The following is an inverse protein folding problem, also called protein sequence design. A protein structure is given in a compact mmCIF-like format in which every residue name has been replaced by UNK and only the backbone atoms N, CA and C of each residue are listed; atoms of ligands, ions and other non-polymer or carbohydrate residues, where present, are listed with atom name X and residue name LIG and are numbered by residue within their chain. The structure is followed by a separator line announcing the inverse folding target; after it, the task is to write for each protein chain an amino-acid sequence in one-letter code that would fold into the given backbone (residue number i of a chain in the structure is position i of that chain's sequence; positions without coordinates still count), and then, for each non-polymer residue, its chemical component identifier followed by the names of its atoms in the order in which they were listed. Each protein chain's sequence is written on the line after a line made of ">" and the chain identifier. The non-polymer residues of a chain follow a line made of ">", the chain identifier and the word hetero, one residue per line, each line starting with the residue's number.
data_IF_406180558069
#
_entry.id   IF_406180558069
#
_cell.length_a   1.000
_cell.length_b   1.000
_cell.length_c   1.000
_cell.angle_alpha   90.00
_cell.angle_beta   90.00
_cell.angle_gamma   90.00
#
_symmetry.space_group_name_H-M   'P 1'
#
loop_
_entity.id
_entity.type
_entity.pdbx_description
1 polymer ?
#
# COMPACT_ATOMS: atom_id res chain seq x y z
N UNK A 1 13.02 41.68 -11.46
CA UNK A 1 14.41 41.07 -11.90
C UNK A 1 14.17 39.20 -11.16
N UNK A 2 14.12 38.57 -12.77
CA UNK A 2 14.20 36.64 -12.08
C UNK A 2 15.91 36.73 -11.37
N UNK A 3 16.05 35.86 -10.99
CA UNK A 3 17.51 35.63 -10.36
C UNK A 3 18.09 34.95 -11.53
N UNK A 4 19.76 35.54 -12.09
CA UNK A 4 20.11 34.74 -13.45
C UNK A 4 20.68 33.26 -13.06
N UNK A 5 19.63 32.77 -12.32
CA UNK A 5 19.95 31.17 -12.37
C UNK A 5 18.65 30.31 -12.49
N UNK A 6 17.51 30.63 -13.27
CA UNK A 6 16.64 29.59 -13.31
C UNK A 6 16.88 28.92 -14.33
N UNK A 7 17.31 27.73 -14.10
CA UNK A 7 17.73 26.94 -15.89
C UNK A 7 16.32 26.15 -16.02
N UNK A 8 15.32 26.07 -15.30
CA UNK A 8 14.13 25.56 -15.72
C UNK A 8 12.50 26.64 -15.20
N UNK A 9 11.94 26.84 -15.91
CA UNK A 9 10.49 27.27 -16.24
C UNK A 9 9.49 26.65 -16.49
N UNK A 10 8.34 26.07 -14.96
CA UNK A 10 7.36 25.13 -15.08
C UNK A 10 5.88 26.12 -15.56
N UNK A 11 5.43 25.73 -16.85
CA UNK A 11 4.41 26.02 -16.90
C UNK A 11 3.24 24.89 -17.11
N UNK A 12 2.36 25.43 -15.77
CA UNK A 12 0.82 24.36 -16.02
C UNK A 12 -0.02 24.57 -16.77
N UNK A 13 -0.56 23.69 -17.19
CA UNK A 13 -1.90 23.55 -18.45
C UNK A 13 -2.81 22.71 -19.30
N UNK A 14 -3.96 22.78 -18.91
CA UNK A 14 -4.52 21.44 -18.90
C UNK A 14 -4.73 21.45 -21.00
N UNK A 15 -4.42 21.99 -21.49
CA UNK A 15 -4.20 21.59 -23.10
C UNK A 15 -3.34 22.60 -24.11
N UNK A 16 -3.04 21.56 -24.83
CA UNK A 16 -2.02 22.18 -25.72
C UNK A 16 -2.13 23.73 -26.24
N UNK A 17 -3.99 23.93 -26.63
CA UNK A 17 -4.53 25.39 -26.96
C UNK A 17 -4.12 26.13 -25.75
N UNK A 18 -4.40 25.68 -24.29
CA UNK A 18 -3.94 26.96 -23.49
C UNK A 18 -2.75 27.27 -23.20
N UNK A 19 -1.45 25.93 -23.64
CA UNK A 19 -0.16 26.18 -23.83
C UNK A 19 0.32 27.46 -24.40
N UNK A 20 -0.16 27.22 -25.54
CA UNK A 20 -0.25 28.49 -26.83
C UNK A 20 -0.40 29.91 -26.41
N UNK A 21 -1.68 29.87 -26.01
CA UNK A 21 -2.47 31.08 -25.00
C UNK A 21 -1.52 31.72 -24.20
N UNK A 22 -1.28 30.95 -23.04
CA UNK A 22 -0.18 31.33 -22.07
C UNK A 22 0.93 31.99 -22.04
N UNK A 23 1.42 31.41 -23.30
CA UNK A 23 2.83 31.58 -24.34
C UNK A 23 2.68 32.87 -24.09
N UNK A 24 1.64 33.10 -25.02
CA UNK A 24 1.21 34.39 -25.72
C UNK A 24 1.05 35.50 -24.72
N UNK A 25 0.90 35.40 -24.05
CA UNK A 25 0.08 36.50 -23.04
C UNK A 25 1.49 36.52 -21.71
N UNK A 26 2.16 36.35 -21.79
CA UNK A 26 3.45 36.47 -21.18
C UNK A 26 4.70 37.89 -21.71
N UNK A 27 4.58 39.17 -20.41
CA UNK A 27 4.88 39.95 -20.96
C UNK A 27 7.08 40.04 -21.08
N UNK A 28 7.27 38.71 -21.01
CA UNK A 28 8.49 38.58 -21.45
C UNK A 28 8.82 37.72 -22.64
N UNK A 29 8.19 37.44 -23.58
CA UNK A 29 7.84 36.63 -24.34
C UNK A 29 9.50 36.70 -24.92
N UNK A 30 10.04 37.56 -25.28
CA UNK A 30 11.28 37.51 -25.98
C UNK A 30 12.68 37.21 -25.33
N UNK A 31 12.42 37.09 -23.78
CA UNK A 31 13.98 36.33 -23.37
C UNK A 31 13.30 34.82 -23.01
N UNK A 32 11.66 34.40 -23.04
CA UNK A 32 11.37 32.81 -23.39
C UNK A 32 11.83 32.70 -24.72
N UNK A 33 11.64 33.15 -25.72
CA UNK A 33 12.13 32.96 -27.38
C UNK A 33 13.26 32.49 -27.54
N UNK A 34 14.52 33.29 -26.72
CA UNK A 34 15.75 33.24 -26.66
C UNK A 34 16.42 32.27 -26.13
N UNK A 35 15.49 31.56 -24.88
CA UNK A 35 15.42 30.03 -24.66
C UNK A 35 15.47 29.40 -25.17
N UNK A 36 14.12 29.49 -25.89
CA UNK A 36 13.23 28.28 -26.71
C UNK A 36 13.12 28.29 -28.59
N UNK A 37 14.47 29.39 -28.85
CA UNK A 37 14.64 29.37 -30.06
C UNK A 37 14.34 28.13 -31.67
N UNK A 38 14.05 27.07 -30.82
CA UNK A 38 13.59 25.82 -32.04
C UNK A 38 12.24 25.66 -32.25
N UNK A 39 11.24 26.20 -31.51
CA UNK A 39 9.96 25.88 -31.45
C UNK A 39 9.36 26.35 -32.41
N UNK A 40 10.08 27.46 -33.26
CA UNK A 40 9.33 27.73 -34.78
C UNK A 40 9.35 26.77 -36.04
N UNK A 41 10.26 25.61 -36.02
CA UNK A 41 10.89 24.96 -36.58
C UNK A 41 9.88 23.81 -36.76
N UNK A 42 9.42 23.10 -37.93
CA UNK A 42 8.59 21.61 -37.93
C UNK A 42 8.97 20.48 -37.40
N UNK A 43 10.57 21.19 -36.25
CA UNK A 43 11.27 19.57 -36.01
C UNK A 43 10.71 19.38 -34.22
N UNK A 44 10.26 19.78 -33.74
CA UNK A 44 9.64 19.25 -32.74
C UNK A 44 9.36 18.07 -31.98
N UNK A 45 9.58 17.62 -31.21
CA UNK A 45 9.60 16.14 -30.67
C UNK A 45 9.53 16.13 -29.35
N UNK A 46 8.64 15.41 -29.02
CA UNK A 46 7.60 15.25 -27.48
C UNK A 46 8.79 14.65 -26.44
N UNK A 47 9.90 14.15 -27.09
CA UNK A 47 10.34 13.15 -26.19
C UNK A 47 12.18 14.08 -26.23
N UNK A 48 12.12 14.96 -25.86
CA UNK A 48 13.59 16.10 -26.06
C UNK A 48 13.61 15.91 -24.13
N UNK A 49 14.79 15.03 -23.91
CA UNK A 49 15.20 14.92 -22.15
C UNK A 49 15.03 16.31 -21.51
N UNK A 50 15.06 17.48 -22.18
CA UNK A 50 15.18 18.59 -21.55
C UNK A 50 13.54 19.46 -21.29
N UNK A 51 12.50 19.22 -22.13
CA UNK A 51 11.13 19.98 -21.77
C UNK A 51 10.53 18.88 -20.67
N UNK A 52 10.33 19.01 -19.60
CA UNK A 52 9.28 18.25 -18.81
C UNK A 52 7.74 19.63 -19.00
N UNK A 53 7.23 18.90 -20.08
CA UNK A 53 5.14 19.77 -19.95
C UNK A 53 4.75 18.70 -19.12
N UNK A 54 4.22 19.39 -18.11
CA UNK A 54 3.50 18.39 -16.68
C UNK A 54 2.08 18.93 -17.52
N UNK A 55 1.84 17.81 -18.53
CA UNK A 55 0.72 17.51 -18.67
C UNK A 55 0.21 16.76 -17.90
N UNK A 56 -0.87 16.91 -16.70
CA UNK A 56 -1.51 16.42 -15.76
C UNK A 56 -0.63 16.98 -14.43
N UNK A 57 -1.26 18.44 -14.37
CA UNK A 57 -0.96 18.46 -13.04
C UNK A 57 -2.36 17.77 -11.91
N UNK A 58 -2.07 17.05 -11.05
CA UNK A 58 -2.73 16.48 -9.90
C UNK A 58 -3.93 16.10 -10.08
N UNK A 59 -4.49 15.27 -11.20
CA UNK A 59 -5.45 14.18 -10.57
C UNK A 59 -4.49 13.41 -9.21
N UNK A 60 -4.83 13.70 -8.44
CA UNK A 60 -4.39 13.31 -7.25
C UNK A 60 -4.73 11.62 -7.04
N UNK A 61 -3.68 10.39 -7.64
CA UNK A 61 -3.73 9.11 -7.38
C UNK A 61 -4.37 8.17 -6.59
N UNK A 62 -5.25 8.56 -5.99
CA UNK A 62 -6.28 8.43 -5.25
C UNK A 62 -6.37 6.69 -4.68
N UNK A 63 -6.03 5.86 -3.58
CA UNK A 63 -6.64 4.72 -3.36
C UNK A 63 -7.08 4.32 -2.09
N UNK A 64 -8.41 4.03 -2.01
CA UNK A 64 -8.31 3.73 -0.49
C UNK A 64 -7.67 2.26 -0.16
N UNK A 65 -7.28 2.65 1.56
CA UNK A 65 -6.89 1.11 1.79
C UNK A 65 -7.74 0.74 2.39
N UNK A 66 -7.46 -0.87 2.40
CA UNK A 66 -8.61 -1.74 3.46
C UNK A 66 -7.64 -2.23 4.41
N UNK A 67 -7.29 -2.39 5.34
CA UNK A 67 -6.29 -2.88 6.55
C UNK A 67 -7.11 -4.52 7.30
N UNK A 68 -7.11 -5.08 6.96
CA UNK A 68 -7.75 -6.38 7.23
C UNK A 68 -7.47 -6.71 8.76
N UNK A 69 -8.47 -6.85 9.68
CA UNK A 69 -7.79 -6.84 11.13
C UNK A 69 -8.98 -8.05 12.20
N UNK A 70 -8.60 -9.13 12.74
CA UNK A 70 -9.58 -9.65 13.23
C UNK A 70 -8.78 -10.38 14.63
N UNK A 71 -9.61 -10.75 16.17
CA UNK A 71 -9.13 -10.89 17.35
C UNK A 71 -8.67 -12.44 16.97
N UNK A 72 -9.48 -12.91 15.69
CA UNK A 72 -8.81 -14.76 15.50
C UNK A 72 -8.10 -15.11 14.85
N UNK A 73 -6.54 -15.13 15.95
CA UNK A 73 -5.44 -15.53 15.34
C UNK A 73 -4.62 -16.70 15.95
N UNK A 74 -4.44 -17.62 15.43
CA UNK A 74 -3.87 -19.08 15.55
C UNK A 74 -2.68 -18.91 16.50
N UNK A 75 -1.78 -18.61 16.06
CA UNK A 75 -0.62 -18.08 16.95
C UNK A 75 -0.47 -16.93 18.23
N UNK A 76 -1.13 -15.86 17.99
CA UNK A 76 -1.20 -14.85 18.84
C UNK A 76 -2.66 -14.46 18.60
N UNK A 77 -3.80 -14.82 19.41
CA UNK A 77 -4.85 -14.34 19.87
C UNK A 77 -4.73 -13.03 20.33
N UNK A 78 -6.13 -12.17 19.00
CA UNK A 78 -5.56 -10.50 19.88
C UNK A 78 -4.56 -9.61 19.63
N UNK A 79 -3.79 -10.41 18.78
CA UNK A 79 -2.43 -9.45 18.61
C UNK A 79 -2.61 -7.88 17.62
N UNK A 80 -3.62 -7.86 17.28
CA UNK A 80 -4.02 -6.51 16.53
C UNK A 80 -4.71 -5.55 17.77
N UNK A 81 -4.87 -5.92 19.22
CA UNK A 81 -5.05 -5.35 20.17
C UNK A 81 -4.23 -5.03 21.56
N UNK A 82 -2.98 -5.88 21.25
CA UNK A 82 -2.04 -5.39 22.10
C UNK A 82 -0.97 -4.17 22.22
N UNK A 83 -0.78 -3.76 23.14
CA UNK A 83 -0.26 -2.45 23.37
C UNK A 83 0.84 -1.67 23.34
N UNK A 84 1.43 -0.85 22.35
CA UNK A 84 3.07 -0.82 23.07
C UNK A 84 2.66 1.18 22.93
N UNK A 85 3.36 1.52 23.75
CA UNK A 85 3.38 3.22 23.95
C UNK A 85 1.77 3.65 24.08
N UNK A 86 1.01 2.50 25.07
CA UNK A 86 -0.39 2.96 25.37
C UNK A 86 -1.29 2.99 23.87
N UNK A 87 -0.65 2.27 22.61
CA UNK A 87 -1.59 2.28 21.49
C UNK A 87 -1.37 0.98 21.26
N UNK A 88 -2.93 -0.12 20.57
CA UNK A 88 -2.53 -0.64 20.09
C UNK A 88 -1.84 -1.19 18.43
N UNK A 89 -1.81 -2.62 18.57
CA UNK A 89 -0.87 -2.48 17.17
C UNK A 89 -1.82 -2.29 16.03
N UNK A 90 -3.35 -2.05 15.99
CA UNK A 90 -3.67 -2.03 14.81
C UNK A 90 -4.09 0.07 14.77
N UNK A 91 -3.82 0.51 16.03
CA UNK A 91 -3.28 1.64 16.16
C UNK A 91 -2.13 2.39 15.52
N UNK A 92 -1.04 1.80 15.95
CA UNK A 92 0.51 2.09 15.06
C UNK A 92 -0.16 1.62 13.44
N UNK A 93 -0.49 0.53 13.18
CA UNK A 93 -1.20 0.43 11.52
C UNK A 93 -1.38 1.63 10.91
N UNK A 94 -2.80 2.15 11.50
CA UNK A 94 -3.66 3.16 11.43
C UNK A 94 -2.63 4.37 11.12
N UNK A 95 -2.17 4.45 12.06
CA UNK A 95 -1.46 5.95 12.11
C UNK A 95 -0.25 6.10 11.52
N UNK A 96 0.18 5.29 10.80
CA UNK A 96 1.43 5.02 9.98
C UNK A 96 0.90 5.13 8.52
N UNK A 97 -0.27 4.06 8.15
CA UNK A 97 -1.11 4.01 6.84
C UNK A 97 -1.38 5.81 6.40
N UNK A 98 -2.06 6.44 7.61
CA UNK A 98 -2.44 7.79 7.36
C UNK A 98 -1.58 8.63 6.88
N UNK A 99 -0.58 8.60 6.98
CA UNK A 99 0.63 9.33 6.82
C UNK A 99 1.04 9.52 5.24
N UNK A 100 0.80 8.54 4.51
CA UNK A 100 1.03 7.97 2.94
C UNK A 100 -0.10 9.40 2.38
N UNK A 101 0.41 9.73 1.53
CA UNK A 101 0.33 11.07 0.52
C UNK A 101 -0.86 10.08 -0.47
N UNK A 102 -0.92 9.20 -0.87
CA UNK A 102 -1.25 8.44 -1.79
C UNK A 102 -2.87 7.76 -1.60
N UNK A 103 -2.78 7.68 0.06
CA UNK A 103 -4.38 7.03 0.70
C UNK A 103 -5.09 7.82 0.59
N UNK A 104 -6.74 8.11 0.09
CA UNK A 104 -7.22 8.98 0.31
C UNK A 104 -8.71 8.18 2.03
N UNK A 105 -8.90 6.83 1.86
CA UNK A 105 -9.81 6.40 2.14
C UNK A 105 -8.98 5.35 3.53
N UNK A 106 -9.22 4.65 4.39
CA UNK A 106 -8.94 3.94 5.23
C UNK A 106 -10.34 2.94 5.48
N UNK A 107 -10.18 1.78 5.50
CA UNK A 107 -11.13 0.92 5.89
C UNK A 107 -10.54 -0.13 6.65
N UNK A 108 -11.07 -0.49 7.92
CA UNK A 108 -10.67 -1.70 8.19
C UNK A 108 -11.68 -2.85 8.49
N UNK A 109 -10.87 -3.66 7.62
CA UNK A 109 -12.19 -5.05 7.49
C UNK A 109 -12.03 -6.24 8.87
N UNK A 110 -13.11 -6.45 9.49
CA UNK A 110 -13.09 -7.19 10.39
C UNK A 110 -14.22 -8.50 10.19
N UNK A 111 -14.24 -9.14 11.15
CA UNK A 111 -15.41 -10.45 10.94
C UNK A 111 -17.11 -10.02 11.50
N UNK A 112 -17.85 -10.41 11.49
CA UNK A 112 -19.04 -10.25 12.53
C UNK A 112 -18.77 -11.19 13.71
N UNK A 113 -17.98 -12.12 14.25
CA UNK A 113 -18.01 -12.48 15.32
C UNK A 113 -18.34 -11.58 16.41
N UNK A 114 -18.48 -11.52 17.44
CA UNK A 114 -18.60 -11.12 18.60
C UNK A 114 -17.20 -10.41 19.31
N UNK A 115 -16.10 -11.53 19.35
CA UNK A 115 -14.92 -10.98 20.02
C UNK A 115 -14.21 -9.68 18.82
N UNK A 116 -14.68 -9.60 17.81
CA UNK A 116 -14.06 -8.49 16.99
C UNK A 116 -15.24 -7.16 17.44
N UNK A 117 -15.86 -7.14 18.22
CA UNK A 117 -16.98 -5.84 18.19
C UNK A 117 -16.32 -4.99 19.21
N UNK A 118 -14.96 -5.38 19.71
CA UNK A 118 -14.13 -4.52 20.33
C UNK A 118 -13.42 -3.68 19.21
N UNK A 119 -12.78 -3.95 18.06
CA UNK A 119 -11.71 -3.81 17.24
C UNK A 119 -12.89 -2.71 16.56
N UNK A 120 -14.23 -3.15 16.37
CA UNK A 120 -15.18 -2.06 15.67
C UNK A 120 -15.02 -0.71 16.35
N UNK A 121 -15.55 -1.17 17.93
CA UNK A 121 -15.59 0.01 19.02
C UNK A 121 -14.19 1.22 18.63
N UNK A 122 -13.17 0.50 18.91
CA UNK A 122 -12.01 1.46 18.85
C UNK A 122 -11.65 2.05 17.40
N UNK A 123 -12.20 1.43 16.34
CA UNK A 123 -12.11 2.35 15.14
C UNK A 123 -13.00 3.23 14.84
N UNK A 124 -14.37 2.93 15.57
CA UNK A 124 -16.02 3.89 15.53
C UNK A 124 -14.82 5.22 16.25
N UNK A 125 -14.81 5.16 17.48
CA UNK A 125 -14.32 5.84 18.37
C UNK A 125 -13.10 6.71 17.67
N UNK A 126 -12.25 6.44 16.71
CA UNK A 126 -11.30 6.96 16.45
C UNK A 126 -11.98 7.97 14.50
N UNK A 127 -13.55 7.69 14.78
CA UNK A 127 -13.55 7.83 12.96
C UNK A 127 -13.37 7.17 11.99
N UNK A 128 -12.97 6.07 12.08
CA UNK A 128 -12.49 5.05 11.11
C UNK A 128 -13.69 4.42 10.99
N UNK A 129 -13.68 4.47 9.01
CA UNK A 129 -14.88 3.43 8.12
C UNK A 129 -14.33 1.53 8.72
N UNK A 130 -15.46 1.10 9.09
CA UNK A 130 -14.95 -0.51 9.65
C UNK A 130 -16.35 -1.28 8.60
N UNK A 131 -15.78 -2.12 8.09
CA UNK A 131 -16.44 -3.13 7.13
C UNK A 131 -16.64 -4.80 8.15
N UNK A 132 -17.54 -4.96 8.21
CA UNK A 132 -17.88 -6.60 8.87
C UNK A 132 -18.29 -7.53 7.93
N UNK A 133 -17.13 -8.65 7.90
CA UNK A 133 -17.69 -9.46 6.84
C UNK A 133 -17.63 -11.18 7.77
N UNK A 134 -17.46 -12.35 6.50
CA UNK A 134 -17.07 -13.66 6.73
C UNK A 134 -15.65 -13.26 7.61
N UNK A 135 -15.46 -14.45 8.27
CA UNK A 135 -14.35 -14.62 8.38
C UNK A 135 -13.49 -15.36 8.07
N UNK A 136 -13.86 -16.52 7.43
CA UNK A 136 -13.37 -17.34 6.63
C UNK A 136 -13.28 -17.05 5.35
N UNK A 137 -13.78 -16.36 4.89
CA UNK A 137 -13.86 -15.61 3.38
C UNK A 137 -13.18 -14.59 2.94
N UNK A 138 -12.17 -14.28 3.30
CA UNK A 138 -10.98 -12.58 3.49
C UNK A 138 -11.45 -12.47 1.97
N UNK A 139 -11.30 -13.08 0.71
CA UNK A 139 -11.50 -12.46 -0.31
C UNK A 139 -13.30 -11.73 -0.50
N UNK A 140 -14.54 -12.44 0.01
CA UNK A 140 -15.48 -12.44 0.01
C UNK A 140 -15.43 -10.71 0.59
N UNK A 141 -15.03 -10.58 1.96
CA UNK A 141 -14.96 -9.30 3.05
C UNK A 141 -14.19 -8.12 2.74
N UNK A 142 -13.06 -8.82 1.36
CA UNK A 142 -12.79 -7.51 0.82
C UNK A 142 -13.29 -7.12 -0.45
N UNK A 143 -13.88 -7.75 -0.99
CA UNK A 143 -14.80 -7.71 -2.51
C UNK A 143 -15.84 -6.82 -1.64
N UNK A 144 -16.78 -6.98 -0.84
CA UNK A 144 -18.17 -6.19 0.20
C UNK A 144 -17.56 -5.65 0.45
N UNK A 145 -16.32 -5.01 1.37
CA UNK A 145 -15.62 -3.42 1.90
C UNK A 145 -15.58 -3.09 0.70
N UNK A 146 -15.15 -3.34 -0.56
CA UNK A 146 -14.70 -2.17 -1.64
C UNK A 146 -16.10 -1.74 -2.36
N UNK A 147 -16.69 -2.86 -2.06
CA UNK A 147 -17.82 -2.74 -2.88
C UNK A 147 -18.81 -1.68 -2.38
N UNK A 148 -18.99 -1.74 -0.91
CA UNK A 148 -20.13 -0.89 0.49
C UNK A 148 -19.00 0.49 0.34
N UNK A 149 -17.87 0.76 0.08
CA UNK A 149 -17.41 2.07 0.27
C UNK A 149 -17.06 2.74 -0.93
N UNK A 150 -17.07 2.14 -2.38
CA UNK A 150 -16.94 2.61 -3.64
C UNK A 150 -15.11 2.77 -3.94
N UNK A 151 -14.59 1.91 -3.43
CA UNK A 151 -13.17 1.44 -3.46
C UNK A 151 -13.33 1.18 -5.21
N UNK A 152 -12.35 1.94 -6.24
CA UNK A 152 -12.09 1.63 -6.89
C UNK A 152 -10.73 0.91 -7.10
N UNK A 153 -9.66 1.49 -6.54
CA UNK A 153 -8.45 1.04 -6.30
C UNK A 153 -7.77 0.95 -5.10
N UNK A 154 -7.81 -0.09 -4.63
CA UNK A 154 -7.60 -1.01 -3.33
C UNK A 154 -5.94 -1.07 -3.06
N UNK A 155 -5.44 -0.87 -1.90
CA UNK A 155 -4.24 -1.14 -1.49
C UNK A 155 -4.88 -1.90 -0.03
N UNK A 156 -4.57 -3.43 -0.28
CA UNK A 156 -4.29 -4.25 0.65
C UNK A 156 -3.33 -3.95 1.75
N UNK A 157 -3.55 -3.92 2.81
CA UNK A 157 -2.37 -3.57 3.93
C UNK A 157 -3.20 -4.69 5.60
N UNK A 158 -2.28 -5.45 6.35
CA UNK A 158 -2.83 -6.25 7.02
C UNK A 158 -2.07 -5.79 8.50
N UNK A 159 -3.13 -6.01 9.47
CA UNK A 159 -2.92 -5.40 10.72
C UNK A 159 -2.08 -5.83 11.26
N UNK A 160 -1.06 -6.67 11.22
CA UNK A 160 0.03 -7.35 11.82
C UNK A 160 1.53 -6.51 11.53
N UNK A 161 1.25 -5.54 10.66
CA UNK A 161 2.30 -4.86 10.24
C UNK A 161 2.60 -3.58 10.68
N UNK A 162 2.58 -3.07 12.24
CA UNK A 162 2.92 -2.01 12.57
C UNK A 162 3.94 -0.95 12.32
N UNK A 163 4.86 -1.84 11.87
CA UNK A 163 6.36 -0.54 10.95
C UNK A 163 6.02 -0.75 9.81
N UNK A 164 4.76 -0.83 9.05
CA UNK A 164 4.35 -0.46 7.57
C UNK A 164 5.26 0.97 7.43
N UNK A 165 5.58 1.31 5.94
CA UNK A 165 6.47 2.13 5.96
C UNK A 165 5.62 3.47 4.66
N UNK A 166 5.06 4.48 5.52
CA UNK A 166 4.41 5.53 4.55
C UNK A 166 4.33 5.72 2.72
N UNK A 167 6.10 5.06 2.85
CA UNK A 167 7.27 5.96 1.44
C UNK A 167 6.78 4.75 0.35
N UNK A 168 6.65 3.43 1.39
CA UNK A 168 6.62 2.36 0.62
C UNK A 168 4.99 2.23 0.02
N UNK A 169 3.97 2.62 1.00
CA UNK A 169 2.77 2.41 0.08
C UNK A 169 2.56 3.40 -0.79
N UNK A 170 3.31 4.63 -0.44
CA UNK A 170 3.32 6.07 -1.75
C UNK A 170 3.97 5.47 -2.95
N UNK A 171 5.35 4.72 -2.86
CA UNK A 171 5.72 4.29 -3.58
C UNK A 171 4.88 3.15 -4.65
N UNK A 172 4.77 2.46 -4.35
CA UNK A 172 3.89 0.92 -4.98
C UNK A 172 2.51 1.68 -5.60
N UNK A 173 1.82 2.56 -5.24
CA UNK A 173 0.57 3.41 -5.48
C UNK A 173 0.83 3.90 -6.90
N UNK A 174 1.86 4.91 -6.78
CA UNK A 174 2.40 5.79 -7.65
C UNK A 174 2.81 4.60 -9.09
N UNK A 175 3.79 3.13 -8.62
CA UNK A 175 4.26 2.49 -9.61
C UNK A 175 2.84 2.20 -10.14
N UNK A 176 2.09 1.45 -9.30
CA UNK A 176 0.69 1.05 -10.04
C UNK A 176 -0.05 2.17 -11.07
N UNK A 177 -0.04 3.25 -10.45
CA UNK A 177 -0.83 3.91 -11.68
C UNK A 177 -0.31 4.14 -12.78
N UNK A 178 1.59 4.50 -12.82
CA UNK A 178 1.94 4.64 -13.93
C UNK A 178 1.87 3.48 -15.01
N UNK A 179 1.85 2.50 -14.33
CA UNK A 179 2.28 1.43 -15.40
C UNK A 179 1.22 0.40 -15.92
N UNK A 180 0.14 0.83 -15.44
CA UNK A 180 -0.93 0.09 -16.36
C UNK A 180 -1.46 -0.56 -15.72
N UNK A 181 -1.05 -1.66 -14.85
CA UNK A 181 -1.02 -2.78 -14.20
C UNK A 181 -2.09 -2.72 -13.78
N UNK A 182 -2.85 -3.82 -13.71
CA UNK A 182 -3.81 -4.97 -12.79
C UNK A 182 -3.83 -5.02 -11.30
N UNK A 183 -2.41 -5.08 -11.16
CA UNK A 183 -2.00 -5.51 -10.12
C UNK A 183 -0.41 -5.02 -9.59
N UNK A 184 -0.19 -4.41 -8.26
CA UNK A 184 0.91 -4.64 -8.22
C UNK A 184 1.62 -4.73 -6.67
N UNK A 185 2.30 -5.14 -6.67
CA UNK A 185 3.01 -5.47 -5.20
C UNK A 185 4.72 -5.63 -4.97
N UNK A 186 4.74 -5.73 -3.86
CA UNK A 186 6.46 -5.70 -3.12
C UNK A 186 6.40 -7.82 -3.10
N UNK A 187 5.79 -8.30 -2.59
CA UNK A 187 4.68 -9.39 -1.84
C UNK A 187 5.55 -10.55 -2.55
N UNK A 188 5.49 -10.95 -3.37
CA UNK A 188 5.66 -11.76 -4.74
C UNK A 188 7.31 -12.58 -4.93
N UNK A 189 7.69 -11.31 -5.32
CA UNK A 189 8.88 -11.15 -5.39
C UNK A 189 9.33 -10.44 -4.64
N UNK A 190 9.66 -10.59 -2.91
CA UNK A 190 9.98 -10.15 -2.00
C UNK A 190 11.63 -9.52 -2.27
N UNK A 191 11.78 -8.23 -2.02
CA UNK A 191 12.89 -7.65 -1.47
C UNK A 191 12.69 -6.59 -0.12
N UNK A 192 11.44 -6.64 0.18
CA UNK A 192 11.31 -6.02 1.55
C UNK A 192 11.27 -7.14 2.33
N UNK A 193 11.64 -6.44 3.78
CA UNK A 193 11.21 -6.87 5.02
C UNK A 193 9.91 -7.53 4.96
N UNK A 194 9.83 -8.54 5.77
CA UNK A 194 8.05 -9.19 6.13
C UNK A 194 7.17 -8.09 6.81
N UNK A 195 6.11 -7.72 6.48
CA UNK A 195 5.37 -6.73 7.44
C UNK A 195 5.79 -5.35 6.59
N UNK A 196 6.44 -5.05 5.59
CA UNK A 196 6.58 -4.22 4.83
C UNK A 196 5.54 -4.31 3.34
N UNK A 197 4.47 -5.37 3.31
CA UNK A 197 3.52 -5.62 2.51
C UNK A 197 2.42 -4.97 2.08
N UNK A 198 2.82 -4.44 0.84
CA UNK A 198 2.13 -3.57 0.28
C UNK A 198 1.53 -4.54 -1.36
N UNK A 199 -0.10 -4.13 -1.46
CA UNK A 199 -0.29 -5.15 -2.55
C UNK A 199 -1.71 -4.03 -2.88
N UNK A 200 -1.80 -3.40 -4.52
CA UNK A 200 -2.59 -2.42 -4.95
C UNK A 200 -3.21 -2.85 -6.67
N UNK A 201 -4.19 -2.91 -6.48
CA UNK A 201 -5.28 -3.48 -7.80
C UNK A 201 -6.20 -2.92 -7.60
N UNK A 202 -7.08 -3.09 -8.93
CA UNK A 202 -8.69 -2.88 -9.35
C UNK A 202 -9.17 -2.84 -8.47
N UNK A 203 -10.90 -2.48 -8.35
CA UNK A 203 -11.55 -3.25 -7.53
C UNK A 203 -12.00 -4.24 -8.92
N UNK A 204 -12.45 -4.37 -10.19
CA UNK A 204 -12.55 -5.15 -11.33
C UNK A 204 -11.51 -6.24 -11.02
N UNK A 205 -10.18 -6.39 -10.85
CA UNK A 205 -9.28 -7.56 -10.55
C UNK A 205 -10.31 -8.14 -9.44
N UNK A 206 -9.78 -7.32 -7.98
CA UNK A 206 -10.43 -8.13 -6.97
C UNK A 206 -12.34 -8.75 -7.29
N UNK A 207 -13.01 -7.94 -8.68
CA UNK A 207 -14.15 -8.90 -8.75
C UNK A 207 -14.16 -9.89 -9.27
N UNK A 208 -13.41 -10.10 -10.28
CA UNK A 208 -12.59 -11.33 -11.11
C UNK A 208 -12.11 -12.50 -10.45
N UNK A 209 -11.46 -11.77 -9.14
CA UNK A 209 -10.97 -12.95 -7.97
C UNK A 209 -11.78 -13.72 -7.43
N UNK A 210 -12.73 -12.69 -7.34
CA UNK A 210 -13.91 -13.04 -6.28
C UNK A 210 -15.12 -13.84 -6.91
N UNK A 211 -15.02 -13.99 -8.55
CA UNK A 211 -16.05 -14.41 -9.01
C UNK A 211 -15.48 -16.27 -9.34
N UNK A 212 -14.10 -15.92 -9.83
CA UNK A 212 -13.14 -17.05 -10.17
C UNK A 212 -12.44 -18.13 -9.55
N UNK A 213 -11.81 -17.11 -8.19
CA UNK A 213 -11.08 -17.93 -7.07
C UNK A 213 -11.76 -19.51 -6.70
N UNK A 214 -11.43 -20.83 -6.42
CA UNK A 214 -12.18 -21.96 -6.03
C UNK A 214 -11.12 -22.90 -5.11
N UNK A 215 -9.91 -22.46 -4.45
CA UNK A 215 -9.14 -22.75 -4.02
C UNK A 215 -8.98 -22.06 -2.60
N UNK A 216 -9.13 -22.67 -1.49
CA UNK A 216 -9.49 -21.90 -0.17
C UNK A 216 -8.11 -20.89 0.46
N UNK A 217 -6.95 -21.08 -0.37
CA UNK A 217 -6.25 -19.88 0.05
C UNK A 217 -5.80 -19.00 -0.78
N UNK A 218 -6.79 -18.80 -2.12
CA UNK A 218 -7.12 -17.40 -3.04
C UNK A 218 -8.59 -16.96 -2.20
N UNK A 219 -9.17 -17.59 -1.62
CA UNK A 219 -10.13 -16.70 -0.52
C UNK A 219 -9.72 -16.69 0.80
N UNK A 220 -8.73 -17.30 1.27
CA UNK A 220 -8.11 -16.41 2.72
C UNK A 220 -7.13 -15.31 2.69
N UNK A 221 -6.62 -15.73 1.37
CA UNK A 221 -5.44 -14.69 1.04
C UNK A 221 -5.26 -13.53 -0.17
N UNK A 222 -7.05 -13.80 -0.17
CA UNK A 222 -7.12 -12.43 -1.34
C UNK A 222 -6.38 -12.30 -2.43
N UNK A 223 -5.28 -12.40 -2.76
CA UNK A 223 -4.54 -12.03 -4.77
C UNK A 223 -4.29 -13.31 -4.82
N UNK A 224 -3.96 -14.62 -3.96
CA UNK A 224 -3.39 -16.07 -4.62
C UNK A 224 -3.85 -16.21 -6.01
N UNK A 225 -5.39 -15.74 -6.29
CA UNK A 225 -6.12 -16.13 -7.55
C UNK A 225 -5.22 -15.49 -8.81
N UNK A 226 -4.77 -13.91 -8.45
CA UNK A 226 -4.11 -13.08 -9.49
C UNK A 226 -3.02 -13.42 -10.00
N UNK A 227 -2.54 -14.22 -9.04
CA UNK A 227 -1.16 -15.05 -9.13
C UNK A 227 -0.62 -16.24 -9.86
N UNK A 228 -1.64 -17.11 -9.62
CA UNK A 228 -2.06 -18.41 -9.77
C UNK A 228 -2.90 -18.55 -11.57
N UNK A 229 -3.18 -17.28 -11.90
CA UNK A 229 -3.58 -16.68 -13.44
C UNK A 229 -2.94 -15.62 -13.91
N UNK A 230 -1.66 -15.36 -13.51
CA UNK A 230 -0.73 -14.50 -13.73
C UNK A 230 -0.74 -13.94 -15.50
N UNK A 231 -1.26 -15.10 -16.11
CA UNK A 231 -0.63 -15.21 -17.70
C UNK A 231 -1.99 -13.90 -18.48
N UNK A 232 -3.32 -13.80 -17.57
CA UNK A 232 -4.72 -13.40 -17.51
C UNK A 232 -4.58 -11.92 -16.91
N UNK A 233 -3.48 -11.10 -16.27
CA UNK A 233 -3.41 -10.14 -15.37
C UNK A 233 -2.13 -9.32 -16.06
N UNK A 234 -2.37 -8.14 -16.15
CA UNK A 234 -0.96 -7.46 -15.97
C UNK A 234 -0.68 -6.93 -14.67
N UNK A 235 0.71 -7.94 -14.56
CA UNK A 235 1.40 -7.76 -13.13
C UNK A 235 2.79 -7.42 -12.79
N UNK A 236 2.78 -6.33 -11.97
CA UNK A 236 4.06 -5.46 -11.59
C UNK A 236 4.58 -6.13 -10.30
N UNK A 237 6.08 -6.20 -10.18
CA UNK A 237 6.51 -6.44 -9.34
C UNK A 237 7.42 -5.27 -8.86
N UNK A 238 7.09 -4.91 -7.61
CA UNK A 238 8.10 -3.47 -6.81
C UNK A 238 8.76 -3.87 -6.50
N UNK A 239 10.29 -3.90 -6.42
CA UNK A 239 11.63 -4.62 -5.91
C UNK A 239 12.16 -3.35 -5.87
N UNK A 240 13.23 -3.37 -4.52
CA UNK A 240 14.14 -2.91 -4.19
C UNK A 240 15.59 -3.35 -4.62
N UNK A 241 17.00 -2.50 -4.93
CA UNK A 241 18.00 -3.18 -5.30
C UNK A 241 18.86 -3.96 -4.18
N UNK A 242 18.36 -3.62 -3.05
CA UNK A 242 19.07 -4.54 -1.82
C UNK A 242 17.96 -5.06 -1.49
N UNK A 243 18.18 -6.55 -1.02
CA UNK A 243 17.62 -7.56 -0.94
C UNK A 243 17.60 -7.51 0.68
N UNK A 244 16.11 -7.35 1.50
CA UNK A 244 16.39 -7.09 3.03
C UNK A 244 15.10 -8.21 3.12
N UNK A 245 14.70 -9.37 2.44
CA UNK A 245 13.50 -10.28 2.44
C UNK A 245 13.62 -11.25 3.25
N UNK A 246 15.21 -11.46 3.99
CA UNK A 246 15.77 -12.18 4.99
C UNK A 246 14.71 -11.24 6.80
N UNK A 247 14.39 -10.44 6.57
CA UNK A 247 14.32 -9.50 7.81
C UNK A 247 12.26 -9.48 8.13
N UNK A 248 12.06 -9.98 9.41
CA UNK A 248 11.03 -10.59 9.56
C UNK A 248 10.28 -9.25 10.32
N UNK A 249 9.42 -8.68 10.25
CA UNK A 249 8.66 -7.15 10.45
C UNK A 249 6.97 -7.50 10.89
N UNK A 250 6.66 -8.98 10.55
CA UNK A 250 5.46 -8.80 10.57
C UNK A 250 5.44 -9.23 12.22
N UNK A 251 3.78 -9.49 13.04
CA UNK A 251 3.33 -9.60 14.16
C UNK A 251 2.85 -11.13 13.95
N UNK A 252 3.41 -12.27 14.06
CA UNK A 252 2.67 -13.73 14.59
C UNK A 252 2.84 -14.25 15.54
N UNK A 253 4.29 -14.21 16.32
CA UNK A 253 4.72 -14.87 17.67
C UNK A 253 5.20 -13.80 18.57
N UNK A 254 4.83 -14.08 19.86
CA UNK A 254 5.20 -12.91 21.09
C UNK A 254 6.76 -12.95 20.74
N UNK A 255 7.42 -13.37 20.45
CA UNK A 255 9.12 -12.96 19.68
C UNK A 255 9.22 -11.78 18.66
N UNK A 256 7.97 -11.53 18.02
CA UNK A 256 7.39 -10.46 16.94
C UNK A 256 7.23 -9.44 17.64
N UNK A 257 6.18 -9.59 18.55
CA UNK A 257 6.04 -8.46 19.47
C UNK A 257 6.93 -7.90 20.66
N UNK A 258 8.04 -8.89 20.58
CA UNK A 258 8.87 -8.05 21.74
C UNK A 258 9.95 -7.94 20.91
N UNK A 259 10.34 -7.58 19.41
CA UNK A 259 10.94 -7.28 18.36
C UNK A 259 10.40 -5.67 18.15
N UNK A 260 8.75 -5.80 17.76
CA UNK A 260 8.29 -4.69 17.44
C UNK A 260 8.56 -3.74 18.85
N UNK A 261 8.03 -3.79 19.85
CA UNK A 261 8.61 -3.35 20.81
C UNK A 261 9.56 -2.47 21.24
N UNK A 262 10.25 -3.31 21.22
CA UNK A 262 11.69 -2.66 21.11
C UNK A 262 11.91 -1.38 19.90
N UNK A 263 11.46 -1.74 18.91
CA UNK A 263 11.47 -1.23 17.73
C UNK A 263 10.99 0.37 18.19
N UNK A 264 9.68 0.35 18.56
CA UNK A 264 8.80 1.48 18.75
C UNK A 264 9.16 2.22 20.17
N UNK A 265 9.28 1.53 21.43
CA UNK A 265 9.75 2.47 22.46
C UNK A 265 11.09 3.30 21.93
N UNK A 266 12.10 2.57 21.06
CA UNK A 266 13.07 3.24 20.85
C UNK A 266 13.15 4.24 19.80
N UNK A 267 12.34 4.00 18.45
CA UNK A 267 11.81 5.29 17.56
C UNK A 267 11.22 6.13 17.65
N UNK A 268 9.51 5.56 18.38
CA UNK A 268 8.75 6.29 18.59
C UNK A 268 8.13 7.51 18.82
N UNK A 269 8.97 7.64 20.29
CA UNK A 269 9.07 9.10 21.02
C UNK A 269 9.48 10.14 20.22
N UNK A 270 10.76 9.65 19.79
CA UNK A 270 11.88 10.86 19.15
C UNK A 270 11.57 10.84 17.94
N UNK A 271 10.40 10.14 17.34
CA UNK A 271 10.33 10.55 15.50
C UNK A 271 8.99 10.04 15.06
N UNK A 272 8.18 10.06 15.50
CA UNK A 272 6.69 9.52 15.16
C UNK A 272 6.56 9.04 13.73
N UNK A 273 6.87 9.72 12.61
CA UNK A 273 7.20 9.21 11.49
C UNK A 273 8.59 8.81 11.41
N UNK A 274 9.30 7.96 11.83
CA UNK A 274 10.40 7.51 11.33
C UNK A 274 10.13 6.45 10.20
N UNK A 275 11.17 6.17 9.41
CA UNK A 275 11.04 5.24 8.33
C UNK A 275 11.39 3.53 8.17
N UNK A 276 11.62 3.56 7.23
CA UNK A 276 12.29 1.80 7.04
C UNK A 276 13.52 1.91 7.08
N UNK A 277 14.32 3.19 7.42
CA UNK A 277 15.36 3.39 6.79
C UNK A 277 16.38 3.90 8.12
N UNK A 278 15.21 4.06 9.31
CA UNK A 278 15.63 4.51 10.74
C UNK A 278 15.44 2.81 11.48
N UNK A 279 14.56 2.39 10.87
CA UNK A 279 14.69 0.84 11.32
C UNK A 279 15.56 0.11 11.43
N UNK A 280 16.26 0.02 10.26
CA UNK A 280 17.86 -0.68 9.83
C UNK A 280 18.91 0.19 10.69
N UNK A 281 19.12 1.66 10.62
CA UNK A 281 19.92 2.06 11.62
C UNK A 281 19.99 1.82 13.02
N UNK A 282 18.51 1.50 13.36
CA UNK A 282 18.77 1.20 14.66
C UNK A 282 19.02 -0.02 14.78
N UNK A 283 18.58 -1.07 13.71
CA UNK A 283 19.50 -2.75 14.01
C UNK A 283 20.62 -3.03 13.60
N UNK A 284 20.90 -2.09 12.83
CA UNK A 284 22.77 -2.12 12.35
C UNK A 284 23.43 -1.63 14.15
N UNK A 285 22.83 -0.77 14.76
CA UNK A 285 23.49 -0.35 16.52
C UNK A 285 22.89 -1.27 17.67
N UNK A 286 21.47 -2.47 17.23
CA UNK A 286 21.32 -3.03 18.03
C UNK A 286 21.07 -4.03 17.56
N UNK A 287 22.05 -5.07 17.10
CA UNK A 287 21.50 -6.46 16.08
C UNK A 287 21.18 -7.45 17.26
N UNK A 288 21.58 -7.13 18.58
CA UNK A 288 20.38 -8.40 19.48
C UNK A 288 19.09 -7.97 19.25
N UNK A 289 18.50 -7.18 18.88
CA UNK A 289 16.98 -6.84 18.91
C UNK A 289 16.56 -7.61 17.38
N UNK A 290 17.55 -7.12 16.44
CA UNK A 290 17.34 -8.58 14.80
C UNK A 290 17.11 -9.83 15.58
N UNK A 291 18.23 -10.29 16.42
CA UNK A 291 17.91 -12.10 17.05
C UNK A 291 17.09 -12.43 17.55
N UNK A 292 15.71 -11.80 17.70
CA UNK A 292 14.98 -11.65 18.30
C UNK A 292 14.27 -12.82 18.13
N UNK A 293 13.67 -12.39 16.64
CA UNK A 293 12.48 -13.21 15.94
C UNK A 293 12.87 -14.00 14.61
N UNK A 294 14.42 -13.84 14.45
CA UNK A 294 14.95 -14.70 13.36
C UNK A 294 14.86 -16.31 13.18
N UNK A 295 14.67 -16.75 14.18
CA UNK A 295 14.34 -18.33 14.71
C UNK A 295 12.81 -18.77 13.32
N UNK A 296 11.96 -17.71 13.37
CA UNK A 296 11.25 -18.33 12.34
C UNK A 296 10.69 -17.93 11.04
N UNK A 297 10.45 -18.85 10.34
CA UNK A 297 9.95 -18.64 9.28
C UNK A 297 9.04 -17.31 8.39
N UNK A 298 9.43 -16.41 7.55
CA UNK A 298 8.72 -15.73 7.05
C UNK A 298 7.21 -16.81 5.94
N UNK A 299 6.26 -16.02 6.72
CA UNK A 299 5.32 -16.18 5.83
C UNK A 299 4.54 -17.17 6.02
N UNK A 300 4.96 -17.80 7.72
CA UNK A 300 4.99 -19.13 7.43
C UNK A 300 2.87 -19.80 7.68
N UNK A 301 2.33 -18.24 8.25
CA UNK A 301 0.84 -18.78 7.70
C UNK A 301 0.11 -19.22 6.47
N UNK A 302 1.30 -18.57 5.15
CA UNK A 302 0.45 -18.90 4.27
C UNK A 302 1.13 -20.50 3.17
N UNK A 303 2.21 -20.70 3.63
CA UNK A 303 3.13 -21.69 3.45
C UNK A 303 2.24 -22.90 3.92
N UNK A 304 1.30 -22.64 5.00
CA UNK A 304 0.63 -23.64 5.81
C UNK A 304 -0.96 -23.85 4.83
N UNK A 305 -1.51 -22.73 4.61
CA UNK A 305 -2.39 -22.15 3.63
C UNK A 305 -2.55 -22.97 2.57
N UNK A 306 -1.36 -22.83 1.68
CA UNK A 306 -0.52 -24.35 0.50
C UNK A 306 -0.82 -25.67 0.49
N UNK A 307 -0.15 -26.11 2.00
CA UNK A 307 -0.32 -27.44 1.86
C UNK A 307 -1.62 -28.33 1.99
N UNK A 308 -2.49 -27.10 2.65
CA UNK A 308 -3.72 -27.50 3.28
C UNK A 308 -4.92 -27.16 2.19
N UNK A 309 -4.39 -26.69 1.17
CA UNK A 309 -5.38 -26.07 0.22
C UNK A 309 -6.12 -27.27 -0.38
N UNK A 310 -7.28 -26.27 -0.98
CA UNK A 310 -8.59 -27.48 -1.45
C UNK A 310 -9.45 -26.92 -1.47
N UNK A 311 -10.37 -27.16 -2.95
CA UNK A 311 -11.35 -26.32 -3.60
C UNK A 311 -12.59 -26.19 -2.60
N UNK A 312 -13.62 -24.85 -2.71
CA UNK A 312 -14.22 -24.59 -1.76
C UNK A 312 -15.50 -24.34 -2.83
N UNK A 313 -16.32 -24.93 -2.23
CA UNK A 313 -17.89 -24.70 -2.65
C UNK A 313 -18.38 -23.28 -2.32
N UNK A 314 -18.50 -22.47 -3.22
CA UNK A 314 -18.99 -21.13 -2.85
C UNK A 314 -20.43 -20.81 -3.10
N UNK A 315 -20.98 -20.90 -1.86
CA UNK A 315 -22.24 -19.89 -1.33
C UNK A 315 -22.69 -18.69 -1.48
N UNK A 316 -22.81 -18.26 -2.45
CA UNK A 316 -23.23 -17.02 -2.66
C UNK A 316 -24.18 -16.26 -2.38
N UNK A 317 -24.53 -15.41 -1.37
CA UNK A 317 -26.20 -14.83 -0.80
C UNK A 317 -26.44 -14.29 -2.27
N UNK A 318 -27.63 -14.40 -2.58
CA UNK A 318 -28.25 -13.40 -3.47
C UNK A 318 -28.28 -12.12 -3.58
N UNK A 319 -28.26 -11.81 -4.43
CA UNK A 319 -27.55 -10.05 -4.49
C UNK A 319 -28.77 -9.67 -4.41
N UNK A 320 -29.31 -8.90 -3.36
CA UNK A 320 -30.08 -7.83 -3.16
C UNK A 320 -30.13 -6.54 -3.60
#
# INVERSE_FOLDING_TARGET
>A
MLNDSIDKVVIGVDSLKQLKDNIDSLDYLDDVRKIYGELESDSFRLDDEEIVCPVNWKKRLKAGVIIQARMGATRLPGKVLLKILDKTILEHVLERVKRSESIDDVIVATTTKDEDKEIVSLMEKKGVKVFRGSEEDVLDRFYQAAKAYDIRHIVRITADSPLIDPWIIDAVVNRYFNSGADYCSNVWERTYPDGQDVEVFSFNTLKRAWENARLQSEREHVTPYVMNNKDDFEVFHFKQDKNLSEKRWSLDRHEDFEFMKAVLEALYPKKPDFHMEDIIRFLELNPDVEEINKGYLVNEGYLKSLKEDKIVDIKRGEES
#
